data_IF_135965996435
#
_entry.id   IF_135965996435
#
_cell.length_a   1.000
_cell.length_b   1.000
_cell.length_c   1.000
_cell.angle_alpha   90.00
_cell.angle_beta   90.00
_cell.angle_gamma   90.00
#
_symmetry.space_group_name_H-M   'P 1'
#
loop_
_entity.id
_entity.type
_entity.pdbx_description
1 polymer ?
#
# COMPACT_ATOMS: atom_id res chain seq x y z
N UNK A 1 14.31 24.70 6.08
CA UNK A 1 14.15 23.34 6.29
C UNK A 1 14.91 22.39 6.62
N UNK A 2 15.34 22.01 7.89
CA UNK A 2 16.31 20.96 8.45
C UNK A 2 15.97 19.60 7.99
N UNK A 3 16.79 18.81 6.86
CA UNK A 3 16.38 17.24 6.55
C UNK A 3 17.16 16.65 7.51
N UNK A 4 16.76 15.40 7.68
CA UNK A 4 17.38 14.34 8.77
C UNK A 4 17.52 13.36 7.75
N UNK A 5 18.78 12.59 7.89
CA UNK A 5 19.46 11.16 7.73
C UNK A 5 18.94 9.92 8.21
N UNK A 6 17.86 9.16 7.64
CA UNK A 6 17.22 8.26 7.91
C UNK A 6 18.15 6.99 7.14
N UNK A 7 18.49 6.00 8.14
CA UNK A 7 18.96 5.04 7.62
C UNK A 7 17.81 3.59 7.93
N UNK A 8 16.97 3.78 7.66
CA UNK A 8 15.74 2.41 7.62
C UNK A 8 15.82 2.02 6.64
N UNK A 9 15.83 -0.12 6.40
CA UNK A 9 16.43 -0.68 5.37
C UNK A 9 14.74 -1.08 4.54
N UNK A 10 13.63 -0.51 5.09
CA UNK A 10 12.72 -0.52 4.09
C UNK A 10 12.49 0.57 2.96
N UNK A 11 12.97 2.06 3.36
CA UNK A 11 12.60 3.01 2.16
C UNK A 11 13.64 3.89 2.39
N UNK A 12 15.19 3.50 3.02
CA UNK A 12 16.25 4.37 2.87
C UNK A 12 17.53 3.45 2.48
N UNK A 13 17.37 1.85 1.84
CA UNK A 13 18.74 1.33 1.68
C UNK A 13 18.81 2.19 0.15
N UNK A 14 20.20 2.13 -0.46
CA UNK A 14 20.07 2.62 -1.90
C UNK A 14 21.30 1.22 -1.94
N UNK A 15 21.15 0.71 -3.06
CA UNK A 15 21.47 -0.57 -3.46
C UNK A 15 22.81 -0.09 -4.77
N UNK A 16 23.95 -0.06 -4.39
CA UNK A 16 24.94 0.39 -5.15
C UNK A 16 25.18 -0.38 -6.07
N UNK A 17 24.96 -0.21 -7.45
CA UNK A 17 24.83 -0.86 -8.38
C UNK A 17 26.52 -1.42 -8.75
N UNK A 18 27.33 -0.98 -8.45
CA UNK A 18 28.86 -1.55 -9.14
C UNK A 18 28.79 -2.57 -8.23
N UNK A 19 28.35 -2.88 -6.95
CA UNK A 19 29.30 -3.30 -5.25
C UNK A 19 28.30 -4.55 -5.03
N UNK A 20 27.01 -4.01 -5.54
CA UNK A 20 25.44 -5.06 -4.85
C UNK A 20 25.33 -4.49 -3.16
N UNK A 21 26.17 -3.96 -2.20
CA UNK A 21 26.28 -3.43 -1.84
C UNK A 21 24.91 -2.39 -0.90
N UNK A 22 23.88 -2.93 -0.43
CA UNK A 22 23.18 -1.95 0.45
C UNK A 22 23.76 -0.55 1.41
N UNK A 23 23.41 0.30 1.34
CA UNK A 23 23.98 1.78 1.85
C UNK A 23 22.78 2.12 2.19
N UNK A 24 22.84 2.29 3.86
CA UNK A 24 22.01 3.00 4.21
C UNK A 24 22.19 4.58 4.38
N UNK A 25 20.82 4.90 4.05
CA UNK A 25 21.26 6.60 3.87
C UNK A 25 19.98 7.54 3.22
N UNK A 26 18.95 8.38 3.45
CA UNK A 26 18.71 9.15 2.45
C UNK A 26 18.34 10.49 3.94
N UNK A 27 18.73 11.69 3.16
CA UNK A 27 18.45 12.62 3.49
C UNK A 27 16.78 12.94 3.45
N UNK A 28 15.81 13.12 4.22
CA UNK A 28 14.59 12.80 4.49
C UNK A 28 14.29 14.43 5.10
N UNK A 29 12.60 14.89 4.60
CA UNK A 29 11.83 15.55 5.96
C UNK A 29 11.61 15.27 6.97
N UNK A 30 12.02 16.38 7.93
CA UNK A 30 11.38 15.45 9.42
C UNK A 30 10.12 14.72 9.64
N UNK A 31 9.09 15.01 8.50
CA UNK A 31 7.70 14.51 8.90
C UNK A 31 7.87 12.95 8.11
N UNK A 32 8.92 13.33 7.55
CA UNK A 32 8.94 11.52 6.39
C UNK A 32 9.91 10.60 7.16
N UNK A 33 10.65 11.32 8.29
CA UNK A 33 11.76 10.15 9.02
C UNK A 33 11.29 9.72 10.31
N UNK A 34 10.11 10.48 10.75
CA UNK A 34 9.39 10.14 11.73
C UNK A 34 8.15 9.09 11.18
N UNK A 35 8.12 8.99 10.19
CA UNK A 35 6.97 7.66 9.54
C UNK A 35 8.28 6.52 9.33
N UNK A 36 9.08 6.82 8.85
CA UNK A 36 10.00 5.75 8.46
C UNK A 36 10.60 5.20 9.79
N UNK A 37 11.02 5.76 10.70
CA UNK A 37 11.10 5.50 11.99
C UNK A 37 9.72 4.36 13.07
N UNK A 38 8.66 4.60 12.61
CA UNK A 38 7.42 4.17 12.97
C UNK A 38 7.32 2.68 12.25
N UNK A 39 7.26 3.03 11.19
CA UNK A 39 6.98 1.81 10.06
C UNK A 39 8.41 0.71 9.66
N UNK A 40 9.67 1.36 10.66
CA UNK A 40 10.72 0.56 10.66
C UNK A 40 10.40 -0.68 12.65
N UNK A 41 9.96 0.64 13.09
CA UNK A 41 9.59 -0.22 14.23
C UNK A 41 8.38 -1.14 14.21
N UNK A 42 7.10 -0.53 13.40
CA UNK A 42 6.00 -1.88 13.00
C UNK A 42 6.77 -2.57 12.28
N UNK A 43 7.68 -3.32 11.48
CA UNK A 43 8.34 -4.36 10.64
C UNK A 43 8.88 -5.08 11.40
N UNK A 44 9.65 -4.67 12.68
CA UNK A 44 10.58 -5.40 13.24
C UNK A 44 9.86 -6.29 14.15
N UNK A 45 8.52 -5.00 15.06
CA UNK A 45 7.92 -6.11 15.74
C UNK A 45 7.08 -7.23 15.33
N UNK A 46 6.68 -7.05 13.68
CA UNK A 46 6.01 -8.26 12.80
C UNK A 46 7.19 -9.33 13.01
N UNK A 47 7.95 -8.66 12.20
CA UNK A 47 9.07 -9.90 12.54
C UNK A 47 9.48 -10.69 13.68
N UNK A 48 9.51 -10.11 15.02
CA UNK A 48 10.07 -10.75 15.98
C UNK A 48 8.62 -11.11 16.19
N UNK A 49 7.83 -11.50 16.08
CA UNK A 49 6.59 -12.32 16.50
C UNK A 49 6.56 -13.52 15.65
N UNK A 50 6.73 -13.01 13.98
CA UNK A 50 6.90 -14.21 12.96
C UNK A 50 8.50 -15.25 13.30
N UNK A 51 9.47 -14.97 13.86
CA UNK A 51 10.89 -15.45 14.50
C UNK A 51 10.13 -15.98 15.83
N UNK A 52 9.54 -15.79 16.50
CA UNK A 52 8.90 -16.23 17.87
C UNK A 52 7.94 -17.61 16.95
N UNK A 53 6.85 -17.83 16.06
CA UNK A 53 6.34 -18.89 15.49
C UNK A 53 7.09 -19.86 15.10
N UNK A 54 8.27 -19.31 14.22
CA UNK A 54 9.01 -20.47 13.76
C UNK A 54 10.11 -20.82 14.02
N UNK A 55 10.83 -20.46 14.77
CA UNK A 55 12.45 -20.46 14.98
C UNK A 55 13.00 -20.87 16.12
N UNK A 56 12.15 -21.93 16.90
CA UNK A 56 12.10 -22.58 18.10
C UNK A 56 11.95 -23.74 18.11
N UNK A 57 13.20 -24.66 17.99
CA UNK A 57 13.33 -25.83 18.42
C UNK A 57 12.01 -26.10 19.57
N UNK A 58 11.86 -27.15 19.44
CA UNK A 58 10.52 -28.11 20.55
C UNK A 58 11.12 -28.21 22.23
N UNK A 59 11.30 -27.17 22.65
CA UNK A 59 11.16 -26.90 23.96
C UNK A 59 9.50 -27.27 24.67
N UNK A 60 9.03 -27.82 25.30
CA UNK A 60 7.86 -28.90 25.72
C UNK A 60 7.40 -27.96 26.74
N UNK A 61 6.28 -26.79 26.44
CA UNK A 61 5.84 -25.92 27.36
C UNK A 61 4.56 -26.07 26.94
N UNK A 62 3.65 -26.74 26.93
CA UNK A 62 2.24 -26.92 25.96
C UNK A 62 1.21 -25.52 27.01
N UNK A 63 1.62 -24.60 26.29
CA UNK A 63 0.48 -23.52 26.37
C UNK A 63 -0.19 -23.82 25.22
N UNK A 64 -1.12 -24.19 25.10
CA UNK A 64 -2.08 -24.07 23.42
C UNK A 64 -1.78 -22.59 23.03
N UNK A 65 -0.78 -22.22 21.70
CA UNK A 65 -0.57 -20.95 21.43
C UNK A 65 -1.92 -21.19 20.56
N UNK A 66 -2.61 -19.22 20.27
CA UNK A 66 -3.38 -19.04 19.55
C UNK A 66 -3.00 -19.50 18.45
N UNK A 67 -4.80 -20.23 17.98
CA UNK A 67 -4.46 -20.92 16.28
C UNK A 67 -4.09 -19.85 14.86
N UNK A 68 -3.63 -20.42 13.92
CA UNK A 68 -3.52 -19.49 12.67
C UNK A 68 -4.41 -18.49 13.05
N UNK A 69 -5.57 -18.96 12.68
CA UNK A 69 -6.91 -18.11 12.29
C UNK A 69 -6.76 -16.76 13.74
N UNK A 70 -6.77 -17.48 14.88
CA UNK A 70 -6.87 -16.25 15.45
C UNK A 70 -5.49 -15.17 15.57
N UNK A 71 -4.06 -15.37 15.04
CA UNK A 71 -3.10 -15.05 14.93
C UNK A 71 -3.43 -14.15 13.69
N UNK A 72 -3.83 -14.52 12.69
CA UNK A 72 -4.33 -13.81 11.45
C UNK A 72 -5.56 -12.58 11.41
N UNK A 73 -6.51 -13.29 12.60
CA UNK A 73 -7.48 -12.06 13.14
C UNK A 73 -7.12 -11.19 13.42
N UNK A 74 -6.27 -11.52 14.89
CA UNK A 74 -5.92 -10.57 16.07
C UNK A 74 -4.67 -9.43 14.43
N UNK A 75 -4.03 -9.69 13.81
CA UNK A 75 -3.21 -9.34 12.98
C UNK A 75 -3.85 -7.76 11.93
N UNK A 76 -4.75 -8.60 11.78
CA UNK A 76 -5.59 -7.97 10.52
C UNK A 76 -6.46 -6.94 11.25
N UNK A 77 -7.13 -6.72 12.19
CA UNK A 77 -7.62 -6.06 13.75
C UNK A 77 -6.52 -5.12 14.16
N UNK A 78 -5.57 -5.67 14.04
CA UNK A 78 -4.39 -4.94 14.93
C UNK A 78 -4.06 -3.98 13.80
N UNK A 79 -3.75 -3.98 12.29
CA UNK A 79 -3.98 -3.30 10.81
C UNK A 79 -4.29 -2.46 10.68
N UNK A 80 -5.98 -2.44 10.87
CA UNK A 80 -6.95 -1.89 10.53
C UNK A 80 -6.93 -0.91 11.28
N UNK A 81 -7.09 -1.09 12.67
CA UNK A 81 -6.86 -0.05 13.84
C UNK A 81 -5.76 0.63 13.68
N UNK A 82 -4.37 0.33 13.41
CA UNK A 82 -3.24 1.63 12.97
C UNK A 82 -2.75 1.35 11.63
N UNK A 83 -3.61 1.78 10.98
CA UNK A 83 -3.74 2.20 9.53
C UNK A 83 -3.56 3.73 9.48
N UNK A 84 -2.90 4.31 9.00
CA UNK A 84 -2.81 5.62 8.57
C UNK A 84 -2.75 5.93 7.12
N UNK A 85 -3.96 6.58 6.62
CA UNK A 85 -4.37 6.29 5.07
C UNK A 85 -3.61 7.87 5.15
N UNK A 86 -2.89 8.06 3.80
CA UNK A 86 -2.58 9.39 3.04
C UNK A 86 -3.40 10.41 2.83
N UNK A 87 -3.03 11.57 2.85
CA UNK A 87 -4.13 12.45 2.38
C UNK A 87 -4.41 12.52 1.04
N UNK A 88 -3.07 12.16 -0.19
CA UNK A 88 -3.67 11.67 -1.72
C UNK A 88 -3.14 10.36 -2.05
N UNK A 89 -3.53 10.49 -2.76
CA UNK A 89 -3.28 8.91 -3.77
C UNK A 89 -3.03 9.20 -4.90
N UNK A 90 -1.61 8.67 -5.31
CA UNK A 90 -1.55 9.02 -6.85
C UNK A 90 -2.03 7.51 -7.50
N UNK A 91 -2.47 7.68 -8.69
CA UNK A 91 -2.82 6.59 -9.57
C UNK A 91 -1.51 6.55 -11.00
N UNK A 92 -1.32 5.59 -11.20
CA UNK A 92 -0.86 4.87 -12.39
C UNK A 92 -1.08 5.49 -13.82
N UNK A 93 -2.81 5.46 -13.81
CA UNK A 93 -3.50 6.55 -15.05
C UNK A 93 -4.22 7.48 -14.10
N UNK A 94 -3.55 9.27 -14.09
CA UNK A 94 -4.31 9.61 -13.79
C UNK A 94 -5.44 9.90 -14.07
N UNK A 95 -6.69 10.87 -13.22
CA UNK A 95 -8.03 10.70 -13.76
C UNK A 95 -7.81 12.27 -14.74
N UNK A 96 -8.28 12.09 -15.98
CA UNK A 96 -8.75 12.90 -16.39
C UNK A 96 -10.38 13.30 -16.49
N UNK A 97 -10.42 14.67 -16.60
CA UNK A 97 -11.61 15.10 -17.09
C UNK A 97 -12.73 14.45 -18.07
N UNK A 98 -12.20 13.69 -19.21
CA UNK A 98 -13.00 13.24 -20.06
C UNK A 98 -13.00 11.93 -20.19
N UNK A 99 -12.37 11.02 -18.85
CA UNK A 99 -12.60 9.76 -18.91
C UNK A 99 -13.65 9.73 -18.13
N UNK A 100 -14.98 9.10 -18.58
CA UNK A 100 -16.00 8.60 -17.85
C UNK A 100 -16.07 7.45 -17.32
N UNK A 101 -15.26 6.65 -16.51
CA UNK A 101 -14.45 5.47 -16.01
C UNK A 101 -15.30 5.30 -14.82
N UNK A 102 -16.64 4.65 -14.79
CA UNK A 102 -17.12 4.24 -13.34
C UNK A 102 -15.76 3.49 -12.32
N UNK A 103 -15.72 3.43 -11.28
CA UNK A 103 -15.37 3.18 -10.26
C UNK A 103 -15.83 2.24 -10.18
N UNK A 104 -16.00 0.67 -10.68
CA UNK A 104 -16.64 -0.35 -10.32
C UNK A 104 -15.58 -1.27 -9.20
N UNK A 105 -16.33 -1.66 -8.61
CA UNK A 105 -15.95 -2.65 -7.31
C UNK A 105 -16.08 -3.83 -7.87
N UNK A 106 -14.29 -4.54 -8.37
CA UNK A 106 -14.51 -5.60 -8.64
C UNK A 106 -14.34 -7.09 -7.40
N UNK A 107 -15.46 -7.80 -7.67
CA UNK A 107 -16.04 -8.68 -6.84
C UNK A 107 -14.45 -9.05 -6.16
N UNK A 108 -14.77 -10.06 -4.90
CA UNK A 108 -13.44 -10.25 -4.10
C UNK A 108 -13.39 -11.80 -4.31
N UNK A 109 -14.05 -12.49 -5.14
CA UNK A 109 -14.47 -13.09 -5.73
C UNK A 109 -14.39 -13.36 -7.53
N UNK A 110 -13.55 -14.26 -7.74
CA UNK A 110 -12.37 -14.72 -7.95
C UNK A 110 -11.19 -13.91 -6.80
N UNK A 111 -10.24 -14.14 -6.00
CA UNK A 111 -9.02 -13.35 -5.46
C UNK A 111 -8.82 -12.39 -6.34
N UNK A 112 -8.29 -11.17 -6.17
CA UNK A 112 -7.91 -10.34 -7.44
C UNK A 112 -6.54 -10.52 -7.11
N UNK A 113 -6.13 -9.73 -8.00
CA UNK A 113 -4.44 -9.38 -8.21
C UNK A 113 -4.69 -7.66 -6.98
N UNK A 114 -3.54 -7.65 -6.37
CA UNK A 114 -3.78 -6.11 -5.30
C UNK A 114 -3.37 -4.93 -6.85
N UNK A 115 -3.79 -4.31 -6.40
CA UNK A 115 -3.64 -3.11 -6.97
C UNK A 115 -3.37 -3.33 -8.76
N UNK A 116 -4.22 -3.94 -9.35
CA UNK A 116 -4.63 -4.13 -10.64
C UNK A 116 -5.70 -3.27 -10.98
N UNK A 117 -5.42 -3.39 -12.30
CA UNK A 117 -6.23 -2.33 -13.16
C UNK A 117 -6.24 -1.07 -13.36
N UNK A 118 -7.01 -0.48 -14.00
CA UNK A 118 -7.12 1.39 -14.37
C UNK A 118 -7.02 1.83 -13.06
N UNK A 119 -7.59 1.51 -11.98
CA UNK A 119 -6.99 2.53 -11.09
C UNK A 119 -6.15 2.04 -9.80
N UNK A 120 -5.29 1.42 -10.58
CA UNK A 120 -4.06 1.13 -9.69
C UNK A 120 -3.19 2.29 -9.77
N UNK A 121 -2.61 2.08 -8.42
CA UNK A 121 -1.87 3.16 -7.31
C UNK A 121 -0.48 2.94 -8.02
N UNK A 122 0.57 4.42 -8.23
CA UNK A 122 1.70 4.20 -8.38
C UNK A 122 2.26 3.47 -7.45
N UNK A 123 3.87 2.69 -7.51
CA UNK A 123 4.68 1.78 -6.59
C UNK A 123 5.64 2.95 -6.38
N UNK A 124 5.71 4.06 -7.98
CA UNK A 124 6.88 4.99 -7.50
C UNK A 124 6.54 6.22 -6.61
N UNK A 125 5.28 6.30 -5.99
CA UNK A 125 4.89 7.09 -4.71
C UNK A 125 4.87 6.50 -3.74
N UNK A 126 5.78 7.25 -2.69
CA UNK A 126 6.06 6.33 -1.41
C UNK A 126 4.58 6.58 -0.08
N UNK A 127 3.73 7.59 -0.70
CA UNK A 127 2.57 7.87 0.05
C UNK A 127 1.52 6.83 -0.46
N UNK A 128 1.30 6.10 -1.40
CA UNK A 128 0.86 4.74 -1.46
C UNK A 128 1.20 4.17 -0.80
N UNK A 129 2.25 3.52 -0.16
CA UNK A 129 3.15 2.23 0.00
C UNK A 129 2.14 1.76 1.53
N UNK A 130 1.96 2.34 1.95
CA UNK A 130 0.84 2.10 3.36
C UNK A 130 -0.38 1.55 2.76
N UNK A 131 -0.94 2.15 1.59
CA UNK A 131 -2.33 1.42 1.06
C UNK A 131 -2.37 0.19 0.49
N UNK A 132 -0.66 0.02 -0.62
CA UNK A 132 -0.16 -0.76 -1.22
C UNK A 132 -0.23 -2.11 -0.37
N UNK A 133 0.94 -2.26 0.48
CA UNK A 133 1.34 -3.14 1.34
C UNK A 133 -0.19 -3.39 1.96
N UNK A 134 -1.01 -2.30 2.78
CA UNK A 134 -2.22 -3.42 3.14
C UNK A 134 -2.94 -3.99 2.78
N UNK A 135 -3.49 -3.95 1.40
CA UNK A 135 -4.05 -4.07 0.49
C UNK A 135 -3.27 -5.88 0.27
N UNK A 136 -2.23 -5.80 -0.27
CA UNK A 136 -1.67 -6.81 -0.84
C UNK A 136 -1.48 -8.15 0.49
N UNK A 137 -1.22 -7.44 1.10
CA UNK A 137 -1.44 -8.26 2.63
C UNK A 137 -2.81 -8.97 3.04
N UNK A 138 -4.02 -8.19 3.02
CA UNK A 138 -5.13 -8.62 2.94
C UNK A 138 -5.27 -10.16 1.73
N UNK A 139 -5.01 -9.76 0.67
CA UNK A 139 -5.07 -10.09 -0.47
C UNK A 139 -4.20 -11.79 0.15
N UNK A 140 -3.22 -11.62 0.05
CA UNK A 140 -2.43 -12.82 0.73
C UNK A 140 -2.90 -13.65 2.12
N UNK A 141 -3.29 -12.63 2.70
CA UNK A 141 -4.39 -13.89 3.55
C UNK A 141 -5.32 -14.78 3.46
N UNK A 142 -6.03 -14.03 2.28
CA UNK A 142 -7.45 -14.24 1.74
C UNK A 142 -6.64 -15.61 0.83
N UNK A 143 -5.62 -15.71 0.02
CA UNK A 143 -4.89 -16.72 -0.48
C UNK A 143 -4.26 -18.29 0.64
N UNK A 144 -4.22 -17.79 1.59
CA UNK A 144 -3.70 -18.29 2.55
C UNK A 144 -5.35 -18.97 3.06
N UNK A 145 -5.96 -18.58 3.52
CA UNK A 145 -7.25 -19.42 3.81
C UNK A 145 -8.16 -20.21 2.87
N UNK A 146 -7.69 -19.45 1.40
CA UNK A 146 -8.70 -20.74 0.51
C UNK A 146 -8.05 -22.02 0.68
N UNK A 147 -6.61 -22.04 0.93
CA UNK A 147 -6.44 -23.46 1.39
C UNK A 147 -6.46 -24.19 2.94
N UNK A 148 -7.06 -23.30 3.56
CA UNK A 148 -7.55 -23.63 5.11
C UNK A 148 -8.66 -24.34 5.21
N UNK A 149 -8.84 -25.56 5.61
CA UNK A 149 -10.29 -26.41 5.92
C UNK A 149 -11.21 -25.25 6.53
N UNK A 150 -12.44 -25.32 6.20
CA UNK A 150 -13.99 -24.33 6.18
C UNK A 150 -13.74 -24.12 7.93
N UNK A 151 -14.20 -23.14 8.32
CA UNK A 151 -14.78 -23.35 9.81
C UNK A 151 -15.10 -21.83 10.09
N UNK A 152 -16.06 -21.55 10.89
CA UNK A 152 -16.72 -20.60 10.83
C UNK A 152 -15.76 -19.40 11.48
N UNK A 153 -14.72 -19.75 12.04
CA UNK A 153 -13.45 -18.78 12.51
C UNK A 153 -12.76 -17.97 11.04
N UNK A 154 -12.73 -19.00 10.03
CA UNK A 154 -12.11 -18.61 8.57
C UNK A 154 -12.96 -18.03 8.21
N UNK A 155 -14.56 -17.86 7.62
CA UNK A 155 -15.39 -17.43 7.54
C UNK A 155 -15.52 -16.26 8.20
N UNK A 156 -15.69 -15.79 8.91
CA UNK A 156 -15.07 -14.49 9.96
C UNK A 156 -14.19 -13.80 9.87
N UNK A 157 -13.09 -14.38 9.13
CA UNK A 157 -11.90 -13.72 9.08
C UNK A 157 -11.91 -13.07 7.80
N UNK A 158 -12.27 -14.07 6.79
CA UNK A 158 -12.49 -13.68 5.09
C UNK A 158 -13.77 -12.37 5.07
N UNK A 159 -15.17 -12.67 6.06
CA UNK A 159 -15.58 -11.56 5.99
C UNK A 159 -15.01 -9.95 6.38
N UNK A 160 -14.35 -9.98 7.32
CA UNK A 160 -13.39 -9.12 8.04
C UNK A 160 -12.60 -8.37 7.13
N UNK A 161 -11.78 -9.38 6.38
CA UNK A 161 -10.84 -9.34 5.43
C UNK A 161 -11.36 -8.32 4.20
N UNK A 162 -12.29 -9.15 3.44
CA UNK A 162 -13.60 -8.54 2.18
C UNK A 162 -13.87 -7.37 2.80
N UNK A 163 -14.44 -6.90 3.67
CA UNK A 163 -14.67 -5.45 4.75
C UNK A 163 -13.71 -4.44 4.17
N UNK A 164 -13.12 -4.58 5.16
CA UNK A 164 -11.49 -4.01 5.24
C UNK A 164 -11.12 -3.80 3.34
N UNK A 165 -11.10 -4.84 2.80
CA UNK A 165 -10.59 -4.30 0.82
C UNK A 165 -11.86 -3.69 0.27
N UNK A 166 -12.64 -3.49 0.92
CA UNK A 166 -14.08 -2.77 0.13
C UNK A 166 -13.91 -1.26 1.23
N UNK A 167 -13.45 -0.68 2.19
CA UNK A 167 -12.78 0.23 2.60
C UNK A 167 -11.77 0.86 1.73
N UNK A 168 -11.10 0.12 1.77
CA UNK A 168 -9.64 0.53 0.99
C UNK A 168 -10.26 0.79 -0.97
N UNK A 169 -11.05 0.04 -1.45
CA UNK A 169 -11.49 0.12 -2.67
C UNK A 169 -12.57 1.93 -2.50
N UNK A 170 -13.37 2.46 -1.59
CA UNK A 170 -14.07 3.16 -1.33
C UNK A 170 -13.08 4.45 -1.12
N UNK A 171 -11.79 4.42 -0.13
CA UNK A 171 -10.63 5.73 -0.15
C UNK A 171 -10.05 5.70 -1.32
N UNK A 172 -10.16 4.38 -2.61
CA UNK A 172 -9.42 5.21 -3.88
C UNK A 172 -10.48 5.58 -4.23
N UNK A 173 -11.80 5.10 -4.78
CA UNK A 173 -12.78 5.86 -5.26
C UNK A 173 -13.23 7.28 -5.14
N UNK A 174 -12.63 7.48 -3.47
CA UNK A 174 -13.18 9.15 -3.35
C UNK A 174 -11.53 9.79 -3.75
N UNK A 175 -11.15 9.38 -3.65
CA UNK A 175 -10.00 10.23 -3.98
C UNK A 175 -9.58 10.43 -5.81
N UNK A 176 -9.94 9.30 -6.43
CA UNK A 176 -9.86 8.85 -7.65
C UNK A 176 -11.20 10.83 -8.28
N UNK A 177 -11.92 10.78 -7.84
CA UNK A 177 -13.48 11.62 -7.54
C UNK A 177 -13.14 12.70 -7.29
N UNK A 178 -12.27 12.82 -6.24
CA UNK A 178 -11.71 14.49 -5.57
C UNK A 178 -10.74 14.72 -6.80
N UNK A 179 -10.02 14.00 -7.17
CA UNK A 179 -8.79 14.61 -8.70
C UNK A 179 -9.30 15.10 -9.37
N UNK A 180 -10.63 14.30 -10.03
CA UNK A 180 -11.26 15.06 -11.20
C UNK A 180 -12.01 16.33 -11.23
N UNK A 181 -12.55 15.97 -9.71
CA UNK A 181 -13.12 17.87 -9.48
C UNK A 181 -12.33 18.80 -9.75
N UNK A 182 -11.44 18.88 -8.74
CA UNK A 182 -9.94 19.65 -9.01
C UNK A 182 -9.95 19.79 -10.23
N UNK A 183 -9.70 19.19 -11.41
CA UNK A 183 -9.22 19.38 -12.81
C UNK A 183 -10.34 19.63 -13.62
N UNK A 184 -11.93 19.84 -12.96
CA UNK A 184 -12.75 20.58 -13.98
C UNK A 184 -12.49 21.86 -13.45
N UNK A 185 -12.52 22.62 -12.33
CA UNK A 185 -12.23 23.90 -11.51
C UNK A 185 -11.37 24.54 -12.22
N UNK A 186 -9.69 24.10 -12.48
CA UNK A 186 -8.71 24.66 -12.76
C UNK A 186 -9.16 24.91 -14.45
N UNK A 187 -9.76 23.92 -14.99
CA UNK A 187 -9.67 24.56 -16.22
C UNK A 187 -10.89 26.21 -17.03
N UNK A 188 -12.15 25.80 -15.53
CA UNK A 188 -12.94 26.96 -16.01
C UNK A 188 -12.29 28.49 -15.81
N UNK A 189 -11.17 28.52 -14.57
CA UNK A 189 -10.12 29.44 -14.73
C UNK A 189 -9.04 29.77 -15.75
N UNK A 190 -9.14 28.91 -16.99
CA UNK A 190 -8.02 29.02 -17.48
C UNK A 190 -8.51 29.97 -18.77
N UNK A 191 -9.99 30.33 -19.03
CA UNK A 191 -10.52 31.38 -19.71
C UNK A 191 -10.64 33.11 -18.90
N UNK A 192 -10.28 32.85 -17.86
CA UNK A 192 -9.84 34.35 -16.88
C UNK A 192 -7.86 34.48 -17.09
N UNK A 193 -7.80 34.59 -18.25
CA UNK A 193 -6.38 34.21 -18.54
C UNK A 193 -5.02 35.21 -17.72
N UNK A 194 -3.38 33.77 -17.75
CA UNK A 194 -2.71 34.43 -17.22
C UNK A 194 -1.46 32.85 -17.69
N UNK A 195 -1.06 33.48 -18.92
CA UNK A 195 0.14 32.61 -19.44
C UNK A 195 1.21 32.53 -18.58
N UNK A 196 1.17 30.75 -18.37
CA UNK A 196 3.13 31.00 -17.34
C UNK A 196 3.51 29.81 -17.43
N UNK A 197 4.41 29.09 -18.64
CA UNK A 197 5.52 28.07 -18.82
C UNK A 197 4.87 26.68 -18.35
N UNK A 198 5.01 25.89 -19.41
CA UNK A 198 5.17 24.54 -19.51
C UNK A 198 6.25 23.64 -19.56
N UNK A 199 6.48 23.13 -17.94
CA UNK A 199 7.60 22.27 -18.01
C UNK A 199 7.27 20.99 -18.01
N UNK A 200 6.84 20.49 -19.75
CA UNK A 200 6.08 19.23 -20.21
C UNK A 200 7.42 18.23 -20.11
N UNK A 201 7.84 17.31 -19.08
CA UNK A 201 8.44 16.45 -19.13
C UNK A 201 7.65 14.80 -19.57
N UNK A 202 8.02 15.11 -21.18
CA UNK A 202 7.41 13.67 -21.89
C UNK A 202 8.14 12.52 -21.74
N UNK A 203 7.04 11.47 -21.41
CA UNK A 203 8.00 10.06 -21.31
C UNK A 203 7.67 9.45 -22.73
N UNK A 204 8.49 9.86 -23.46
CA UNK A 204 8.30 8.61 -24.50
C UNK A 204 8.85 7.57 -24.66
N UNK A 205 8.16 6.47 -24.62
CA UNK A 205 8.63 4.43 -24.50
C UNK A 205 8.55 4.67 -26.05
N UNK A 206 9.69 4.32 -26.86
CA UNK A 206 9.42 3.70 -28.24
C UNK A 206 9.76 2.37 -28.05
N UNK A 207 8.89 1.91 -28.24
CA UNK A 207 8.88 0.33 -28.41
C UNK A 207 9.48 0.34 -29.86
N UNK A 208 10.92 -0.77 -29.90
CA UNK A 208 11.68 -0.97 -31.23
C UNK A 208 11.50 -2.57 -30.94
N UNK A 209 10.24 -3.06 -31.67
CA UNK A 209 10.41 -4.53 -32.27
C UNK A 209 11.88 -4.66 -33.19
N UNK A 210 12.68 -5.75 -32.79
CA UNK A 210 13.92 -6.22 -33.28
C UNK A 210 13.40 -7.79 -33.46
#
# INVERSE_FOLDING_TARGET
>A
MSSRLCTCSTYCSIVDPGTGIRRPGALVPPLTYQNHQRDQALNEATQSLHRQTYGQAPSNTSIPGPSLLQNLMNEVKFRVKFMILPSVLFFCNPPTRNETKIFEYQSVDPIPNPNDGFFALSHAESSNSTVLTHESHCIEILRTLSNTAASEDREQLEDLIKEELYAIWQFKEREWNRQQTVIADGADSDHAGISHNTGKRFCFSKVLNG
#
